data_IF_675462949736
#
_entry.id   IF_675462949736
#
_cell.length_a   1.000
_cell.length_b   1.000
_cell.length_c   1.000
_cell.angle_alpha   90.00
_cell.angle_beta   90.00
_cell.angle_gamma   90.00
#
_symmetry.space_group_name_H-M   'P 1'
#
loop_
_entity.id
_entity.type
_entity.pdbx_description
1 polymer ?
2 non-polymer ?
3 water ?
#
# COMPACT_ATOMS: atom_id res chain seq x y z
N UNK A 1 -5.69 9.01 9.87
CA UNK A 1 -5.39 8.99 8.40
C UNK A 1 -6.13 7.92 7.60
N UNK A 2 -6.04 8.04 6.30
CA UNK A 2 -6.70 7.08 5.43
C UNK A 2 -5.88 5.83 5.08
N UNK A 3 -4.59 5.84 5.40
CA UNK A 3 -3.72 4.65 5.31
C UNK A 3 -3.13 4.43 6.71
N UNK A 4 -2.60 3.25 6.96
CA UNK A 4 -2.08 2.89 8.23
C UNK A 4 -1.06 1.76 8.07
N UNK A 5 0.17 1.95 8.58
CA UNK A 5 1.17 0.91 8.45
C UNK A 5 0.80 -0.34 9.22
N UNK A 6 1.03 -1.50 8.64
CA UNK A 6 1.00 -2.72 9.39
C UNK A 6 1.86 -2.75 10.62
N UNK A 7 3.04 -2.18 10.59
CA UNK A 7 3.96 -2.12 11.79
C UNK A 7 4.52 -0.72 12.01
N UNK A 8 3.80 0.15 12.83
CA UNK A 8 4.19 1.53 13.08
C UNK A 8 5.60 1.74 13.63
N UNK A 9 6.05 0.86 14.44
CA UNK A 9 7.36 1.02 15.07
C UNK A 9 8.45 0.84 14.01
N UNK A 10 8.14 0.00 13.02
CA UNK A 10 9.07 -0.18 11.94
C UNK A 10 8.91 0.86 10.89
N UNK A 11 8.10 1.87 11.27
CA UNK A 11 8.01 3.06 10.50
C UNK A 11 9.38 3.68 10.17
N UNK A 12 10.28 3.65 11.16
CA UNK A 12 11.60 4.21 11.09
C UNK A 12 12.54 3.26 10.33
N UNK A 13 13.24 3.81 9.36
CA UNK A 13 14.30 3.05 8.67
C UNK A 13 15.36 2.56 9.66
N UNK A 14 15.70 3.34 10.69
CA UNK A 14 16.71 2.93 11.64
C UNK A 14 16.20 1.75 12.43
N UNK A 15 14.93 1.75 12.77
CA UNK A 15 14.39 0.60 13.51
C UNK A 15 14.46 -0.61 12.62
N UNK A 16 14.14 -0.42 11.33
CA UNK A 16 14.21 -1.54 10.38
C UNK A 16 15.63 -2.04 10.27
N UNK A 17 16.62 -1.19 10.14
CA UNK A 17 17.99 -1.61 10.00
C UNK A 17 18.44 -2.45 11.20
N UNK A 18 18.08 -2.02 12.41
CA UNK A 18 18.44 -2.77 13.63
C UNK A 18 17.89 -4.19 13.67
N UNK A 19 16.77 -4.42 12.98
CA UNK A 19 16.16 -5.76 12.98
C UNK A 19 17.02 -6.78 12.32
N UNK A 20 18.02 -6.35 11.57
CA UNK A 20 18.89 -7.30 10.86
C UNK A 20 20.13 -7.76 11.65
N UNK A 21 20.13 -7.52 12.96
CA UNK A 21 21.25 -7.89 13.80
C UNK A 21 21.65 -9.34 13.55
N UNK A 22 20.65 -10.21 13.43
CA UNK A 22 20.90 -11.66 13.30
C UNK A 22 20.47 -12.19 11.92
N UNK A 23 20.44 -11.30 10.93
CA UNK A 23 20.23 -11.70 9.55
C UNK A 23 21.27 -12.79 9.18
N UNK A 24 20.82 -13.88 8.51
CA UNK A 24 21.76 -15.02 8.34
C UNK A 24 22.82 -14.74 7.37
N UNK A 25 23.94 -15.42 7.57
CA UNK A 25 25.08 -15.17 6.72
C UNK A 25 24.97 -15.62 5.29
N UNK A 26 24.00 -16.49 5.02
CA UNK A 26 23.72 -16.91 3.62
C UNK A 26 22.87 -15.90 2.85
N UNK A 27 22.29 -14.94 3.57
CA UNK A 27 21.31 -14.08 2.93
C UNK A 27 22.04 -12.94 2.24
N UNK A 28 21.99 -12.88 0.93
CA UNK A 28 22.91 -12.01 0.21
C UNK A 28 22.52 -10.55 0.17
N UNK A 29 21.22 -10.26 0.29
CA UNK A 29 20.80 -8.85 0.29
C UNK A 29 21.27 -8.17 1.56
N UNK A 30 21.66 -6.90 1.43
CA UNK A 30 22.12 -6.14 2.59
C UNK A 30 20.94 -5.58 3.39
N UNK A 31 21.09 -5.55 4.72
CA UNK A 31 20.16 -4.81 5.55
C UNK A 31 19.90 -3.37 5.07
N UNK A 32 20.93 -2.70 4.57
CA UNK A 32 20.77 -1.33 4.01
C UNK A 32 19.74 -1.33 2.90
N UNK A 33 19.89 -2.21 1.93
CA UNK A 33 18.98 -2.21 0.79
C UNK A 33 17.55 -2.57 1.24
N UNK A 34 17.44 -3.62 2.08
CA UNK A 34 16.17 -4.12 2.53
C UNK A 34 15.41 -3.07 3.33
N UNK A 35 16.08 -2.49 4.31
CA UNK A 35 15.46 -1.46 5.14
C UNK A 35 14.99 -0.26 4.33
N UNK A 36 15.81 0.12 3.35
CA UNK A 36 15.43 1.24 2.46
C UNK A 36 14.20 0.99 1.66
N UNK A 37 13.97 -0.29 1.30
CA UNK A 37 12.76 -0.70 0.61
C UNK A 37 11.57 -0.96 1.55
N UNK A 38 11.65 -0.56 2.82
CA UNK A 38 10.58 -0.72 3.75
C UNK A 38 10.52 -2.00 4.54
N UNK A 39 11.54 -2.83 4.38
CA UNK A 39 11.49 -4.19 4.88
C UNK A 39 12.31 -4.34 6.14
N UNK A 40 11.84 -5.18 7.02
CA UNK A 40 12.53 -5.51 8.26
C UNK A 40 12.54 -7.05 8.45
N UNK A 41 13.47 -7.52 9.25
CA UNK A 41 13.65 -8.96 9.43
C UNK A 41 12.64 -9.50 10.43
N UNK A 42 11.96 -10.59 10.05
CA UNK A 42 10.96 -11.23 10.92
C UNK A 42 11.63 -12.18 11.93
N UNK A 43 12.92 -12.47 11.78
CA UNK A 43 13.62 -13.38 12.69
C UNK A 43 13.57 -14.84 12.26
N UNK A 44 12.94 -15.11 11.12
CA UNK A 44 12.80 -16.47 10.61
C UNK A 44 13.45 -16.58 9.24
N UNK A 45 14.42 -17.50 9.10
CA UNK A 45 15.05 -17.73 7.80
C UNK A 45 15.59 -16.44 7.17
N UNK A 46 15.30 -16.24 5.88
CA UNK A 46 15.62 -15.00 5.20
C UNK A 46 14.33 -14.19 4.94
N UNK A 47 13.34 -14.33 5.80
CA UNK A 47 12.02 -13.70 5.61
C UNK A 47 12.02 -12.31 6.19
N UNK A 48 11.63 -11.37 5.33
CA UNK A 48 11.44 -9.95 5.73
C UNK A 48 9.99 -9.59 5.53
N UNK A 49 9.58 -8.45 6.13
CA UNK A 49 8.23 -7.97 6.01
C UNK A 49 8.24 -6.46 5.84
N UNK A 50 7.27 -5.96 5.10
CA UNK A 50 7.12 -4.52 4.92
C UNK A 50 6.33 -3.88 6.09
N UNK A 51 6.90 -2.77 6.64
CA UNK A 51 6.24 -2.08 7.73
C UNK A 51 4.92 -1.47 7.26
N UNK A 52 4.81 -1.14 5.98
CA UNK A 52 3.64 -0.47 5.44
C UNK A 52 2.52 -1.41 5.09
N UNK A 53 2.75 -2.27 4.08
CA UNK A 53 1.72 -3.15 3.58
C UNK A 53 1.62 -4.49 4.33
N UNK A 54 2.64 -4.84 5.08
CA UNK A 54 2.69 -6.11 5.80
C UNK A 54 3.07 -7.32 4.95
N UNK A 55 3.36 -7.12 3.67
CA UNK A 55 3.77 -8.21 2.80
C UNK A 55 5.05 -8.82 3.27
N UNK A 56 5.21 -10.14 3.04
CA UNK A 56 6.43 -10.87 3.41
C UNK A 56 7.13 -11.41 2.19
N UNK A 57 8.47 -11.40 2.23
CA UNK A 57 9.27 -11.91 1.17
C UNK A 57 10.34 -12.77 1.75
N UNK A 58 10.60 -13.91 1.07
CA UNK A 58 11.62 -14.86 1.54
C UNK A 58 12.12 -15.64 0.33
N UNK A 59 13.10 -16.50 0.59
CA UNK A 59 13.74 -17.33 -0.47
C UNK A 59 14.29 -16.49 -1.59
N UNK A 60 15.08 -15.50 -1.19
CA UNK A 60 15.69 -14.61 -2.13
C UNK A 60 16.70 -15.32 -3.01
N UNK A 61 16.82 -14.88 -4.25
CA UNK A 61 17.69 -15.49 -5.28
C UNK A 61 18.62 -14.47 -5.91
N UNK A 62 19.74 -14.91 -6.50
CA UNK A 62 20.71 -13.96 -7.03
C UNK A 62 20.11 -13.04 -8.08
N UNK A 63 20.48 -11.77 -8.01
CA UNK A 63 19.98 -10.77 -8.90
C UNK A 63 18.67 -10.17 -8.44
N UNK A 64 18.09 -10.71 -7.34
CA UNK A 64 16.88 -10.14 -6.76
C UNK A 64 17.28 -8.82 -6.12
N UNK A 65 16.47 -7.82 -6.36
CA UNK A 65 16.60 -6.53 -5.71
C UNK A 65 15.39 -6.34 -4.79
N UNK A 66 15.60 -5.68 -3.68
CA UNK A 66 14.54 -5.52 -2.68
C UNK A 66 13.33 -4.74 -3.23
N UNK A 67 13.57 -3.59 -3.86
CA UNK A 67 12.50 -2.78 -4.33
C UNK A 67 11.74 -3.49 -5.43
N UNK A 68 12.49 -4.12 -6.34
CA UNK A 68 11.86 -4.83 -7.47
C UNK A 68 10.92 -5.96 -6.97
N UNK A 69 11.40 -6.77 -6.05
CA UNK A 69 10.54 -7.81 -5.50
C UNK A 69 9.37 -7.26 -4.70
N UNK A 70 9.62 -6.21 -3.93
CA UNK A 70 8.55 -5.59 -3.18
C UNK A 70 7.43 -5.10 -4.12
N UNK A 71 7.84 -4.41 -5.18
CA UNK A 71 6.85 -3.85 -6.12
C UNK A 71 6.19 -4.95 -6.90
N UNK A 72 6.93 -6.03 -7.20
CA UNK A 72 6.33 -7.11 -8.00
C UNK A 72 5.23 -7.79 -7.24
N UNK A 73 5.51 -8.09 -5.97
CA UNK A 73 4.55 -8.87 -5.17
C UNK A 73 3.46 -8.07 -4.50
N UNK A 74 3.78 -6.82 -4.17
CA UNK A 74 2.88 -5.97 -3.39
C UNK A 74 2.82 -4.59 -4.07
N UNK A 75 2.31 -4.55 -5.31
CA UNK A 75 2.35 -3.32 -6.06
C UNK A 75 1.45 -2.20 -5.53
N UNK A 76 0.48 -2.55 -4.71
CA UNK A 76 -0.44 -1.55 -4.15
C UNK A 76 -0.06 -1.06 -2.79
N UNK A 77 1.15 -1.40 -2.34
CA UNK A 77 1.68 -0.91 -1.08
C UNK A 77 1.87 0.61 -1.09
N UNK A 78 1.44 1.28 -0.02
CA UNK A 78 1.61 2.75 -0.03
C UNK A 78 3.09 3.16 -0.03
N UNK A 79 3.97 2.33 0.52
CA UNK A 79 5.38 2.68 0.53
C UNK A 79 5.96 2.56 -0.89
N UNK A 80 5.55 1.50 -1.61
CA UNK A 80 5.89 1.30 -3.01
C UNK A 80 5.40 2.46 -3.85
N UNK A 81 4.17 2.89 -3.60
CA UNK A 81 3.50 3.90 -4.41
C UNK A 81 3.83 5.33 -4.03
N UNK A 82 4.54 5.50 -2.92
CA UNK A 82 4.98 6.82 -2.41
C UNK A 82 6.43 7.06 -2.72
N UNK A 83 7.12 6.05 -3.26
CA UNK A 83 8.57 6.07 -3.40
C UNK A 83 9.01 7.16 -4.39
N UNK B 8 -10.80 -5.88 -15.01
CA UNK B 8 -11.39 -4.98 -16.01
C UNK B 8 -12.79 -4.48 -15.64
N UNK B 9 -13.51 -5.16 -14.76
CA UNK B 9 -14.84 -4.70 -14.37
C UNK B 9 -14.85 -3.29 -13.77
N UNK B 10 -13.78 -2.89 -13.07
CA UNK B 10 -13.79 -1.61 -12.36
C UNK B 10 -13.22 -0.42 -13.11
N UNK B 11 -12.94 -0.57 -14.41
CA UNK B 11 -12.48 0.56 -15.25
C UNK B 11 -13.55 1.59 -15.51
N UNK B 12 -14.78 1.10 -15.53
CA UNK B 12 -15.97 1.90 -15.74
C UNK B 12 -16.33 2.64 -14.47
N UNK B 13 -16.36 3.97 -14.55
CA UNK B 13 -16.82 4.78 -13.44
C UNK B 13 -18.23 4.38 -12.99
N UNK B 14 -19.08 4.02 -13.94
CA UNK B 14 -20.38 3.47 -13.60
C UNK B 14 -20.31 2.16 -12.81
N UNK B 15 -19.35 1.31 -13.12
CA UNK B 15 -19.24 0.01 -12.41
C UNK B 15 -18.66 0.19 -11.00
N UNK B 16 -17.85 1.24 -10.84
CA UNK B 16 -17.31 1.58 -9.50
C UNK B 16 -18.46 2.09 -8.64
N UNK B 17 -19.43 2.78 -9.26
CA UNK B 17 -20.62 3.26 -8.49
C UNK B 17 -21.44 2.14 -7.94
N UNK B 18 -21.67 1.14 -8.77
CA UNK B 18 -22.45 -0.02 -8.39
C UNK B 18 -21.84 -0.80 -7.24
N UNK B 19 -20.50 -0.76 -7.07
CA UNK B 19 -19.88 -1.38 -5.90
C UNK B 19 -20.31 -0.78 -4.55
N UNK B 20 -20.84 0.43 -4.61
CA UNK B 20 -21.24 1.14 -3.38
C UNK B 20 -22.64 0.75 -2.84
N UNK B 21 -23.17 -0.39 -3.29
CA UNK B 21 -24.30 -0.99 -2.56
C UNK B 21 -23.69 -1.36 -1.20
N UNK B 22 -24.44 -1.11 -0.17
CA UNK B 22 -24.05 -1.42 1.18
C UNK B 22 -23.02 -0.42 1.78
N UNK B 23 -22.69 0.65 1.05
CA UNK B 23 -21.84 1.76 1.57
C UNK B 23 -22.54 2.30 2.80
N UNK B 24 -21.82 2.39 3.93
CA UNK B 24 -22.52 2.72 5.18
C UNK B 24 -22.97 4.15 5.18
N UNK B 25 -24.09 4.38 5.87
CA UNK B 25 -24.70 5.71 5.90
C UNK B 25 -23.88 6.71 6.70
N UNK B 26 -23.06 6.23 7.65
CA UNK B 26 -22.23 7.17 8.41
C UNK B 26 -21.14 7.81 7.56
N UNK B 27 -20.70 7.09 6.54
CA UNK B 27 -19.44 7.43 5.85
C UNK B 27 -19.42 8.88 5.42
N UNK B 28 -18.23 9.47 5.49
CA UNK B 28 -18.13 10.92 5.34
C UNK B 28 -17.88 11.41 3.90
N UNK B 29 -17.93 10.49 2.90
CA UNK B 29 -17.93 10.82 1.44
C UNK B 29 -18.89 9.93 0.69
N UNK B 30 -19.33 10.40 -0.47
CA UNK B 30 -20.32 9.72 -1.31
C UNK B 30 -19.73 8.75 -2.33
N UNK B 31 -20.50 7.71 -2.70
CA UNK B 31 -20.14 6.81 -3.78
C UNK B 31 -19.67 7.53 -5.03
N UNK B 32 -20.39 8.58 -5.47
CA UNK B 32 -20.03 9.33 -6.69
C UNK B 32 -18.66 9.93 -6.60
N UNK B 33 -18.43 10.73 -5.57
CA UNK B 33 -17.12 11.39 -5.42
C UNK B 33 -15.97 10.33 -5.46
N UNK B 34 -16.15 9.28 -4.70
CA UNK B 34 -15.14 8.21 -4.61
C UNK B 34 -14.91 7.56 -5.95
N UNK B 35 -16.00 7.21 -6.63
CA UNK B 35 -15.89 6.53 -7.92
C UNK B 35 -15.23 7.40 -8.96
N UNK B 36 -15.49 8.69 -8.89
CA UNK B 36 -14.90 9.62 -9.81
C UNK B 36 -13.37 9.76 -9.61
N UNK B 37 -12.93 9.54 -8.38
CA UNK B 37 -11.50 9.57 -8.04
C UNK B 37 -10.82 8.19 -8.23
N UNK B 38 -11.53 7.27 -8.86
CA UNK B 38 -11.00 5.95 -9.28
C UNK B 38 -11.25 4.86 -8.25
N UNK B 39 -12.04 5.16 -7.22
CA UNK B 39 -12.14 4.28 -6.05
C UNK B 39 -13.43 3.51 -6.06
N UNK B 40 -13.40 2.27 -5.61
CA UNK B 40 -14.58 1.43 -5.47
C UNK B 40 -14.61 0.81 -4.10
N UNK B 41 -15.78 0.41 -3.68
CA UNK B 41 -15.96 -0.12 -2.36
C UNK B 41 -15.49 -1.56 -2.28
N UNK B 42 -14.78 -1.91 -1.20
CA UNK B 42 -14.27 -3.26 -1.06
C UNK B 42 -15.28 -4.13 -0.37
N UNK B 43 -16.29 -3.51 0.24
CA UNK B 43 -17.37 -4.25 0.85
C UNK B 43 -17.32 -4.30 2.35
N UNK B 44 -16.29 -3.73 2.97
CA UNK B 44 -16.15 -3.65 4.42
C UNK B 44 -15.88 -2.24 4.93
N UNK B 45 -16.51 -1.87 6.03
CA UNK B 45 -16.30 -0.55 6.64
C UNK B 45 -16.59 0.54 5.64
N UNK B 46 -15.72 1.56 5.64
CA UNK B 46 -15.74 2.61 4.64
C UNK B 46 -14.48 2.47 3.74
N UNK B 47 -13.99 1.23 3.57
CA UNK B 47 -12.75 1.01 2.80
C UNK B 47 -13.01 0.98 1.31
N UNK B 48 -12.16 1.67 0.55
CA UNK B 48 -12.25 1.70 -0.88
C UNK B 48 -10.85 1.43 -1.45
N UNK B 49 -10.84 1.09 -2.73
CA UNK B 49 -9.65 0.71 -3.44
C UNK B 49 -9.61 1.31 -4.80
N UNK B 50 -8.41 1.65 -5.31
CA UNK B 50 -8.27 2.27 -6.62
C UNK B 50 -8.21 1.18 -7.71
N UNK B 51 -8.95 1.38 -8.77
CA UNK B 51 -8.94 0.45 -9.92
C UNK B 51 -7.66 0.41 -10.68
N UNK B 52 -6.85 1.44 -10.53
CA UNK B 52 -5.56 1.56 -11.27
C UNK B 52 -4.37 1.15 -10.44
N UNK B 53 -4.17 1.72 -9.28
CA UNK B 53 -3.05 1.34 -8.44
C UNK B 53 -3.32 0.27 -7.38
N UNK B 54 -4.58 -0.05 -7.09
CA UNK B 54 -4.92 -0.98 -6.05
C UNK B 54 -4.80 -0.46 -4.65
N UNK B 55 -4.40 0.79 -4.47
CA UNK B 55 -4.25 1.33 -3.14
C UNK B 55 -5.57 1.37 -2.37
N UNK B 56 -5.52 1.10 -1.08
CA UNK B 56 -6.69 1.05 -0.24
C UNK B 56 -6.71 2.24 0.71
N UNK B 57 -7.88 2.84 0.88
CA UNK B 57 -8.09 3.94 1.79
C UNK B 57 -9.33 3.65 2.67
N UNK B 58 -9.27 4.02 3.95
CA UNK B 58 -10.38 3.83 4.89
C UNK B 58 -10.32 4.84 5.98
N UNK B 59 -11.32 4.82 6.84
CA UNK B 59 -11.40 5.72 7.99
C UNK B 59 -11.37 7.17 7.53
N UNK B 60 -12.23 7.45 6.57
CA UNK B 60 -12.41 8.82 6.02
C UNK B 60 -12.92 9.72 7.15
N UNK B 61 -12.47 10.97 7.16
CA UNK B 61 -12.91 11.93 8.19
C UNK B 61 -13.66 13.04 7.56
N UNK B 62 -14.52 13.72 8.34
CA UNK B 62 -15.28 14.79 7.71
C UNK B 62 -14.34 15.83 7.09
N UNK B 63 -14.67 16.30 5.89
CA UNK B 63 -13.83 17.28 5.23
C UNK B 63 -12.78 16.68 4.31
N UNK B 64 -12.50 15.38 4.44
CA UNK B 64 -11.59 14.72 3.48
C UNK B 64 -12.16 14.77 2.09
N UNK B 65 -11.29 14.88 1.06
CA UNK B 65 -11.72 14.80 -0.33
C UNK B 65 -11.08 13.56 -0.95
N UNK B 66 -11.83 12.84 -1.76
CA UNK B 66 -11.35 11.57 -2.37
C UNK B 66 -10.04 11.77 -3.15
N UNK B 67 -10.00 12.75 -4.03
CA UNK B 67 -8.81 12.98 -4.83
C UNK B 67 -7.62 13.36 -4.00
N UNK B 68 -7.80 14.25 -3.04
CA UNK B 68 -6.68 14.65 -2.21
C UNK B 68 -6.04 13.48 -1.45
N UNK B 69 -6.86 12.61 -0.87
CA UNK B 69 -6.27 11.49 -0.16
C UNK B 69 -5.62 10.50 -1.13
N UNK B 70 -6.30 10.26 -2.23
CA UNK B 70 -5.75 9.33 -3.24
C UNK B 70 -4.34 9.79 -3.67
N UNK B 71 -4.21 11.05 -4.03
CA UNK B 71 -2.90 11.61 -4.45
C UNK B 71 -1.90 11.69 -3.30
N UNK B 72 -2.35 11.99 -2.08
CA UNK B 72 -1.43 12.01 -0.93
C UNK B 72 -0.71 10.71 -0.64
N UNK B 73 -1.46 9.64 -0.69
CA UNK B 73 -0.95 8.33 -0.27
C UNK B 73 -0.42 7.46 -1.39
N UNK B 74 -0.89 7.69 -2.61
CA UNK B 74 -0.49 6.87 -3.77
C UNK B 74 -0.07 7.79 -4.90
N UNK B 75 0.99 8.60 -4.67
CA UNK B 75 1.34 9.55 -5.70
C UNK B 75 1.79 8.98 -7.00
N UNK B 76 2.37 7.77 -6.98
CA UNK B 76 2.87 7.12 -8.21
C UNK B 76 1.77 6.35 -8.94
N UNK B 77 0.53 6.37 -8.46
CA UNK B 77 -0.58 5.78 -9.20
C UNK B 77 -0.65 6.45 -10.54
N UNK B 78 -0.80 5.66 -11.60
CA UNK B 78 -0.87 6.26 -12.93
C UNK B 78 -2.05 7.16 -13.14
N UNK B 79 -3.18 6.78 -12.53
CA UNK B 79 -4.41 7.58 -12.63
C UNK B 79 -4.21 8.92 -11.94
N UNK B 80 -3.59 8.91 -10.78
CA UNK B 80 -3.27 10.15 -10.04
C UNK B 80 -2.33 11.01 -10.89
N UNK B 81 -1.31 10.38 -11.49
CA UNK B 81 -0.30 11.14 -12.24
C UNK B 81 -0.93 11.81 -13.44
N UNK B 82 -1.91 11.17 -14.07
CA UNK B 82 -2.64 11.78 -15.20
C UNK B 82 -3.55 12.92 -14.78
N UNK B 83 -4.34 12.69 -13.73
CA UNK B 83 -5.17 13.75 -13.10
C UNK B 83 -4.36 14.99 -12.79
N UNK B 84 -3.13 14.83 -12.28
CA UNK B 84 -2.30 16.01 -11.96
C UNK B 84 -1.90 16.73 -13.24
X LIG C 1 4.97 -2.86 1.29
X LIG D 1 -4.71 4.87 -7.62
#
# INVERSE_FOLDING_TARGET
>A
GTIYPRNPAMYSEEARLKSFQNWPDYAHLTPRELASAGLYYTGIGDQVQCFACGGKLKNWEPGDRAWSEHRRHFPNCFFVLGRNLN
>B
GTIYPRNPAMYSEEARLKSFQNWPDYAHLTPRELASAGLYYTGIGDQVQCFACGGKLKNWEPGDRAWSEHRRHFPNCFFVLGRNLN
>C hetero
1 ZN ZN
>D hetero
1 ZN ZN
#
